data_IF_104332180813
#
_entry.id   IF_104332180813
#
_cell.length_a   1.000
_cell.length_b   1.000
_cell.length_c   1.000
_cell.angle_alpha   90.00
_cell.angle_beta   90.00
_cell.angle_gamma   90.00
#
_symmetry.space_group_name_H-M   'P 1'
#
loop_
_entity.id
_entity.type
_entity.pdbx_description
1 polymer ?
#
# COMPACT_ATOMS: atom_id res chain seq x y z
N UNK A 1 65.23 29.76 34.41
CA UNK A 1 63.80 30.32 34.64
C UNK A 1 63.49 29.58 33.01
N UNK A 2 62.50 28.40 33.41
CA UNK A 2 61.58 28.31 32.33
C UNK A 2 60.36 28.15 31.50
N UNK A 3 60.66 28.79 30.64
CA UNK A 3 59.17 29.67 30.30
C UNK A 3 57.92 28.35 29.74
N UNK A 4 57.16 28.46 31.11
CA UNK A 4 55.93 27.43 30.16
C UNK A 4 55.20 27.90 29.10
N UNK A 5 55.27 27.59 28.19
CA UNK A 5 54.45 27.71 26.74
C UNK A 5 52.84 27.23 27.12
N UNK A 6 51.79 27.94 27.67
CA UNK A 6 50.98 27.08 27.30
C UNK A 6 50.13 27.37 26.11
N UNK A 7 50.00 25.98 25.33
CA UNK A 7 49.43 25.73 24.61
C UNK A 7 47.70 25.90 24.78
N UNK A 8 47.09 26.78 24.53
CA UNK A 8 45.55 26.55 23.76
C UNK A 8 45.24 25.84 23.00
N UNK A 9 44.66 25.16 23.28
CA UNK A 9 43.46 23.99 22.44
C UNK A 9 42.87 25.42 21.23
N UNK A 10 43.55 24.70 20.27
CA UNK A 10 43.37 25.30 18.99
C UNK A 10 41.47 24.84 19.30
N UNK A 11 41.15 26.22 18.69
CA UNK A 11 39.33 26.64 18.33
C UNK A 11 38.98 25.53 17.11
N UNK A 12 38.98 24.23 17.20
CA UNK A 12 38.28 23.04 16.44
C UNK A 12 36.94 23.50 16.68
N UNK A 13 36.53 24.72 15.44
CA UNK A 13 34.98 25.33 15.44
C UNK A 13 33.66 24.47 15.35
N UNK A 14 32.72 25.43 15.72
CA UNK A 14 31.48 24.50 15.25
C UNK A 14 30.98 23.62 14.33
N UNK A 15 31.72 24.05 13.12
CA UNK A 15 31.47 23.38 11.79
C UNK A 15 32.12 21.73 11.67
N UNK A 16 33.48 21.87 12.37
CA UNK A 16 33.70 20.39 12.61
C UNK A 16 32.73 19.43 13.37
N UNK A 17 32.46 19.82 14.53
CA UNK A 17 31.03 19.18 14.74
C UNK A 17 30.26 18.94 14.52
N UNK A 18 29.27 19.98 13.64
CA UNK A 18 28.79 19.79 13.10
C UNK A 18 28.44 18.73 11.66
N UNK A 19 30.16 18.74 10.90
CA UNK A 19 30.64 17.42 9.96
C UNK A 19 30.12 16.57 10.99
N UNK A 20 31.00 16.24 11.99
CA UNK A 20 30.86 14.97 12.40
C UNK A 20 29.15 14.58 13.02
N UNK A 21 28.90 15.33 13.54
CA UNK A 21 27.09 14.84 14.06
C UNK A 21 26.32 14.54 12.32
N UNK A 22 26.70 15.18 11.35
CA UNK A 22 25.92 14.76 10.34
C UNK A 22 26.56 13.44 9.77
N UNK A 23 27.65 13.27 9.62
CA UNK A 23 28.00 11.59 9.67
C UNK A 23 28.14 10.79 10.36
N UNK A 24 27.63 11.24 11.26
CA UNK A 24 27.07 10.05 12.30
C UNK A 24 26.00 9.87 12.19
N UNK A 25 25.01 10.80 12.20
CA UNK A 25 23.56 10.65 11.47
C UNK A 25 23.41 9.59 10.85
N UNK A 26 24.02 10.24 9.14
CA UNK A 26 24.30 9.35 8.27
C UNK A 26 24.27 7.72 8.54
N UNK A 27 25.15 7.79 9.62
CA UNK A 27 25.31 6.11 9.53
C UNK A 27 24.86 5.52 10.64
N UNK A 28 23.99 6.47 11.34
CA UNK A 28 23.34 5.79 12.73
C UNK A 28 21.36 5.82 12.06
N UNK A 29 21.28 6.52 10.98
CA UNK A 29 20.14 6.34 10.00
C UNK A 29 20.08 4.83 9.50
N UNK A 30 19.58 3.66 10.00
CA UNK A 30 19.61 2.69 9.22
C UNK A 30 18.13 3.11 8.19
N UNK A 31 19.00 2.55 7.03
CA UNK A 31 18.07 2.60 6.08
C UNK A 31 16.16 1.91 6.65
N UNK A 32 15.66 3.57 6.95
CA UNK A 32 14.18 3.54 7.16
C UNK A 32 13.42 2.97 5.77
N UNK A 33 14.04 1.66 5.44
CA UNK A 33 13.08 1.13 4.05
C UNK A 33 12.08 0.35 5.22
N UNK A 34 10.96 1.13 5.84
CA UNK A 34 9.75 0.84 6.15
C UNK A 34 9.91 -0.21 4.75
N UNK A 35 9.33 -1.72 4.87
CA UNK A 35 8.97 -2.34 3.73
C UNK A 35 7.80 -2.35 3.54
N UNK A 36 7.38 -1.10 2.34
CA UNK A 36 6.74 -0.27 1.93
C UNK A 36 5.29 -1.68 1.08
N UNK A 37 4.15 -2.15 1.57
CA UNK A 37 3.20 -2.86 0.40
C UNK A 37 2.35 -1.98 -0.41
N UNK A 38 2.80 -2.34 -1.76
CA UNK A 38 2.55 -2.30 -3.19
C UNK A 38 1.31 -2.64 -3.34
N UNK A 39 -0.24 -1.93 -3.04
CA UNK A 39 -1.66 -2.42 -3.72
C UNK A 39 -1.51 -1.82 -5.21
N UNK A 40 -2.55 -2.95 -5.67
CA UNK A 40 -3.40 -2.05 -6.87
C UNK A 40 -4.57 -0.94 -7.02
N UNK A 41 -4.43 0.37 -7.23
CA UNK A 41 -5.17 1.58 -6.98
C UNK A 41 -6.11 1.65 -8.06
N UNK A 42 -7.30 1.60 -7.67
CA UNK A 42 -8.92 2.22 -8.28
C UNK A 42 -9.14 2.87 -7.09
N UNK A 43 -9.85 4.17 -8.22
CA UNK A 43 -11.09 4.98 -7.03
C UNK A 43 -11.87 4.45 -7.09
N UNK A 44 -12.67 5.19 -5.89
CA UNK A 44 -13.72 4.62 -5.62
C UNK A 44 -15.09 4.82 -6.96
N UNK A 45 -15.76 4.10 -8.11
CA UNK A 45 -16.18 4.28 -8.56
C UNK A 45 -17.53 3.10 -9.02
N UNK A 46 -18.18 3.41 -9.78
CA UNK A 46 -19.45 2.47 -10.39
C UNK A 46 -18.29 1.26 -10.62
N UNK A 47 -18.81 0.18 -10.70
CA UNK A 47 -18.71 -1.34 -10.80
C UNK A 47 -18.60 -1.64 -11.94
N UNK A 48 -17.42 -2.34 -12.55
CA UNK A 48 -17.64 -2.59 -14.18
C UNK A 48 -17.01 -0.86 -15.07
N UNK A 49 -16.15 -0.07 -14.20
CA UNK A 49 -15.68 1.41 -14.73
C UNK A 49 -14.20 0.09 -14.97
N UNK A 50 -13.66 0.64 -16.01
CA UNK A 50 -12.46 0.48 -16.14
C UNK A 50 -11.24 1.41 -14.99
N UNK A 51 -10.81 0.29 -15.02
CA UNK A 51 -9.46 1.40 -13.59
C UNK A 51 -8.09 1.63 -14.49
N UNK A 52 -7.30 2.16 -14.24
CA UNK A 52 -5.74 2.54 -14.84
C UNK A 52 -5.08 1.73 -13.94
N UNK A 53 -4.30 0.99 -14.84
CA UNK A 53 -3.12 -0.04 -14.06
C UNK A 53 -1.91 0.59 -13.26
N UNK A 54 -2.50 1.00 -12.37
CA UNK A 54 -1.37 2.01 -11.28
C UNK A 54 -1.16 1.02 -10.14
N UNK A 55 -0.24 1.44 -9.00
CA UNK A 55 -0.28 0.63 -8.04
C UNK A 55 -0.13 1.87 -6.87
N UNK A 56 -0.38 1.64 -5.15
CA UNK A 56 -0.08 2.76 -4.26
C UNK A 56 0.81 2.34 -3.25
N UNK A 57 1.51 2.51 -2.70
CA UNK A 57 2.72 2.73 -1.92
C UNK A 57 0.92 2.65 -0.15
N UNK A 58 1.72 1.48 0.53
CA UNK A 58 0.56 2.00 1.63
C UNK A 58 1.73 1.94 2.74
N UNK A 59 0.69 2.80 4.11
CA UNK A 59 1.53 2.90 5.23
C UNK A 59 1.26 1.62 6.26
N UNK A 60 2.34 1.62 7.13
CA UNK A 60 2.63 0.35 7.52
C UNK A 60 1.48 -0.42 8.55
N UNK A 61 0.72 0.35 8.59
CA UNK A 61 -0.63 0.05 9.16
C UNK A 61 -1.48 -0.51 8.64
N UNK A 62 -1.53 -0.30 7.68
CA UNK A 62 -2.02 -0.22 5.88
C UNK A 62 -2.08 -1.90 4.80
N UNK A 63 -3.54 -2.34 4.72
CA UNK A 63 -3.58 -3.54 3.75
C UNK A 63 -4.03 -3.36 2.11
N UNK A 64 -3.64 -4.02 1.50
CA UNK A 64 -4.06 -3.83 0.30
C UNK A 64 -5.77 -4.73 0.57
N UNK A 65 -6.46 -3.80 -0.27
CA UNK A 65 -7.88 -3.70 -0.18
C UNK A 65 -8.76 -3.98 -1.19
N UNK A 66 -9.79 -4.97 -1.70
CA UNK A 66 -10.46 -4.61 -2.27
C UNK A 66 -12.26 -4.59 -2.09
N UNK A 67 -12.74 -3.05 -2.32
CA UNK A 67 -13.81 -2.42 -1.58
C UNK A 67 -14.73 -3.33 -2.46
N UNK A 68 -15.93 -3.03 -1.62
CA UNK A 68 -17.46 -2.98 -2.47
C UNK A 68 -18.48 -2.62 -2.11
N UNK A 69 -18.90 -1.58 -2.81
CA UNK A 69 -19.99 -0.49 -2.53
C UNK A 69 -21.54 -1.25 -3.08
N UNK A 70 -21.84 -1.41 -1.61
CA UNK A 70 -23.68 -1.57 -2.31
C UNK A 70 -24.82 -0.34 -1.62
N UNK A 71 -25.71 -0.18 -2.71
CA UNK A 71 -27.07 0.56 -2.15
C UNK A 71 -28.35 -1.18 -1.86
N UNK A 72 -28.55 -0.92 -0.76
CA UNK A 72 -29.17 -2.40 -0.77
C UNK A 72 -28.71 -3.58 -0.64
N UNK A 73 -29.12 -4.34 -1.36
CA UNK A 73 -28.68 -5.40 -1.69
C UNK A 73 -27.62 -5.51 -3.25
N UNK A 74 -27.59 -4.29 -3.47
CA UNK A 74 -26.99 -4.71 -4.96
C UNK A 74 -25.63 -3.92 -5.34
N UNK A 75 -24.54 -4.65 -5.21
CA UNK A 75 -23.20 -4.48 -5.45
C UNK A 75 -22.89 -3.28 -6.91
N UNK A 76 -22.77 -2.13 -6.30
CA UNK A 76 -22.60 -0.99 -7.42
C UNK A 76 -21.44 -0.18 -7.75
N UNK A 77 -20.67 -0.72 -6.84
CA UNK A 77 -19.49 0.38 -6.50
C UNK A 77 -18.47 -0.32 -6.54
N UNK A 78 -16.90 -0.08 -6.76
CA UNK A 78 -15.84 -0.55 -6.86
C UNK A 78 -14.81 0.28 -6.17
N UNK A 79 -13.37 -0.41 -5.45
CA UNK A 79 -12.43 0.52 -5.35
C UNK A 79 -11.43 -0.26 -5.02
N UNK A 80 -10.10 -0.15 -5.07
CA UNK A 80 -8.63 -0.81 -4.86
C UNK A 80 -8.00 0.22 -4.44
N UNK A 81 -7.76 -0.20 -3.24
CA UNK A 81 -6.21 0.56 -2.39
C UNK A 81 -5.64 0.19 -1.08
N UNK A 82 -5.08 1.13 -0.34
CA UNK A 82 -4.75 0.77 1.02
C UNK A 82 -5.70 0.98 1.75
N UNK A 83 -6.05 0.69 2.50
CA UNK A 83 -7.31 0.84 3.37
C UNK A 83 -6.47 0.59 5.28
N UNK A 84 -6.84 0.85 6.27
CA UNK A 84 -6.46 0.75 7.54
C UNK A 84 -6.74 -0.72 8.13
N UNK A 85 -6.59 -1.61 8.68
CA UNK A 85 -5.83 -3.03 8.99
C UNK A 85 -7.55 -3.25 9.90
N UNK A 86 -8.01 -2.27 10.77
CA UNK A 86 -8.84 -2.15 11.27
C UNK A 86 -10.29 -2.26 10.57
N UNK A 87 -10.70 -1.79 9.16
CA UNK A 87 -11.37 -1.94 8.48
C UNK A 87 -11.98 -3.41 7.72
N UNK A 88 -10.51 -4.31 7.99
CA UNK A 88 -10.40 -5.61 7.02
C UNK A 88 -11.31 -6.27 7.08
N UNK A 89 -12.19 -7.03 6.47
CA UNK A 89 -13.47 -7.68 7.09
C UNK A 89 -14.57 -6.88 7.61
N UNK A 90 -14.32 -5.71 7.80
CA UNK A 90 -15.30 -4.54 8.28
C UNK A 90 -16.33 -4.43 7.21
N UNK A 91 -17.30 -3.07 7.39
CA UNK A 91 -17.99 -2.30 6.43
C UNK A 91 -18.02 -1.07 7.02
N UNK A 92 -18.16 -0.29 6.22
CA UNK A 92 -18.77 1.78 6.49
C UNK A 92 -19.65 2.29 5.71
N UNK A 93 -19.69 3.20 5.83
CA UNK A 93 -20.52 4.27 5.12
C UNK A 93 -20.42 5.36 4.11
N UNK A 94 -19.81 5.24 3.15
CA UNK A 94 -19.63 5.98 2.39
C UNK A 94 -20.17 6.68 1.55
N UNK A 95 -19.96 8.30 1.07
CA UNK A 95 -21.24 9.38 0.34
C UNK A 95 -20.10 8.99 -1.12
N UNK A 96 -20.99 9.07 -2.12
CA UNK A 96 -20.51 8.49 -3.55
C UNK A 96 -21.39 9.99 -4.04
N UNK A 97 -21.29 11.00 -4.48
CA UNK A 97 -22.11 11.86 -5.80
C UNK A 97 -23.10 12.07 -4.70
N UNK A 98 -23.27 12.31 -3.76
CA UNK A 98 -24.18 12.77 -2.52
C UNK A 98 -25.09 11.46 -2.22
N UNK A 99 -24.96 10.47 -2.24
CA UNK A 99 -25.14 9.01 -1.89
C UNK A 99 -24.64 8.36 -1.23
N UNK A 100 -25.07 7.53 -0.04
CA UNK A 100 -24.60 6.98 0.92
C UNK A 100 -24.63 5.38 0.40
N UNK A 101 -23.72 4.85 0.20
CA UNK A 101 -23.36 3.32 0.15
C UNK A 101 -22.36 2.95 1.17
N UNK A 102 -23.14 1.29 1.51
CA UNK A 102 -22.13 0.58 2.59
C UNK A 102 -21.50 -0.34 1.80
N UNK A 103 -19.81 0.28 1.88
CA UNK A 103 -18.71 -0.66 1.80
C UNK A 103 -18.03 -0.90 2.18
N UNK A 104 -18.05 -2.23 2.17
CA UNK A 104 -17.18 -3.80 2.73
C UNK A 104 -15.62 -3.81 1.97
N UNK A 105 -14.89 -4.32 3.15
CA UNK A 105 -13.43 -4.47 3.08
C UNK A 105 -13.04 -6.01 2.62
N UNK A 106 -12.59 -6.37 1.60
CA UNK A 106 -11.66 -7.63 1.53
C UNK A 106 -10.13 -7.09 1.52
N UNK A 107 -9.52 -7.43 2.71
CA UNK A 107 -8.20 -7.06 2.56
C UNK A 107 -6.58 -8.79 2.66
N UNK A 108 -5.79 -7.99 2.38
CA UNK A 108 -4.80 -9.06 1.76
C UNK A 108 -3.12 -8.52 2.13
N UNK A 109 -2.69 -8.86 2.06
CA UNK A 109 -0.87 -8.35 2.73
C UNK A 109 0.09 -8.76 1.95
N UNK A 110 0.37 -8.95 1.01
CA UNK A 110 1.37 -9.39 0.18
C UNK A 110 1.40 -8.19 -1.55
N UNK A 111 1.88 -7.71 -1.78
CA UNK A 111 2.41 -6.72 -3.25
C UNK A 111 1.48 -7.18 -4.24
N UNK A 112 0.46 -5.95 -4.03
CA UNK A 112 -0.90 -6.22 -5.53
C UNK A 112 -1.69 -7.54 -5.29
N UNK A 113 -1.54 -7.89 -4.03
CA UNK A 113 -2.46 -8.91 -4.19
C UNK A 113 -4.12 -8.80 -4.31
N UNK A 114 -4.46 -7.53 -4.10
CA UNK A 114 -5.76 -7.11 -4.04
C UNK A 114 -6.77 -7.62 -5.35
N UNK A 115 -5.83 -8.50 -6.48
CA UNK A 115 -6.71 -8.46 -7.68
C UNK A 115 -5.92 -7.72 -8.89
N UNK A 116 -6.23 -7.98 -9.87
CA UNK A 116 -5.83 -6.83 -11.24
C UNK A 116 -7.06 -5.77 -11.22
N UNK A 117 -6.48 -4.22 -11.71
CA UNK A 117 -7.83 -3.73 -11.64
C UNK A 117 -8.68 -4.21 -12.83
N UNK A 118 -9.83 -3.95 -12.74
CA UNK A 118 -11.07 -4.38 -13.82
C UNK A 118 -10.79 -3.70 -15.00
N UNK A 119 -10.66 -4.46 -16.14
CA UNK A 119 -10.71 -3.89 -17.37
C UNK A 119 -12.12 -4.29 -18.10
N UNK A 120 -12.66 -3.21 -18.45
CA UNK A 120 -13.83 -3.10 -19.40
C UNK A 120 -13.59 -4.24 -20.83
N UNK A 121 -12.47 -4.18 -21.13
CA UNK A 121 -11.95 -4.63 -22.52
C UNK A 121 -12.48 -6.75 -22.38
N UNK A 122 -13.21 -7.02 -21.45
CA UNK A 122 -13.73 -8.75 -21.74
C UNK A 122 -14.89 -8.27 -22.04
N UNK A 123 -15.74 -7.94 -21.78
CA UNK A 123 -16.79 -7.56 -21.57
C UNK A 123 -17.21 -6.54 -23.60
N UNK A 124 -16.04 -5.86 -23.79
CA UNK A 124 -16.52 -5.18 -24.88
C UNK A 124 -16.02 -6.50 -26.03
N UNK A 125 -15.39 -7.08 -25.65
CA UNK A 125 -14.48 -8.35 -26.40
C UNK A 125 -15.89 -9.11 -26.45
N UNK A 126 -16.74 -9.57 -25.55
CA UNK A 126 -17.61 -10.88 -25.35
C UNK A 126 -18.62 -10.19 -26.34
N UNK A 127 -18.92 -8.81 -26.01
CA UNK A 127 -20.06 -8.03 -27.09
C UNK A 127 -19.50 -7.49 -28.03
N UNK A 128 -17.89 -8.38 -28.87
CA UNK A 128 -17.54 -7.83 -30.48
C UNK A 128 -17.70 -6.51 -30.37
N UNK A 129 -17.25 -5.92 -29.59
CA UNK A 129 -16.96 -4.27 -29.92
C UNK A 129 -15.89 -4.41 -29.88
N UNK A 130 -15.04 -5.13 -30.10
CA UNK A 130 -13.13 -4.79 -30.10
C UNK A 130 -13.07 -6.17 -31.50
N UNK A 131 -13.08 -5.75 -32.75
CA UNK A 131 -12.77 -6.46 -33.74
C UNK A 131 -11.11 -6.62 -33.79
N UNK A 132 -10.35 -7.27 -32.93
CA UNK A 132 -8.82 -7.64 -33.47
C UNK A 132 -9.15 -9.58 -32.98
N UNK A 133 -7.87 -10.01 -34.14
CA UNK A 133 -8.01 -11.19 -34.60
C UNK A 133 -8.25 -12.18 -33.42
N UNK A 134 -9.16 -12.99 -33.10
CA UNK A 134 -9.14 -13.84 -32.17
C UNK A 134 -7.93 -15.60 -32.65
N UNK A 135 -7.05 -14.75 -31.47
CA UNK A 135 -5.97 -16.27 -31.10
C UNK A 135 -7.11 -16.13 -29.41
N UNK A 136 -7.19 -17.73 -29.28
CA UNK A 136 -8.39 -17.92 -28.28
C UNK A 136 -7.13 -18.69 -27.69
N UNK A 137 -6.81 -18.20 -26.15
CA UNK A 137 -6.49 -18.56 -25.14
C UNK A 137 -7.53 -19.44 -24.51
N UNK A 138 -7.39 -20.63 -24.00
CA UNK A 138 -9.11 -21.16 -22.89
C UNK A 138 -9.33 -20.16 -21.93
N UNK A 139 -9.89 -20.01 -21.76
CA UNK A 139 -11.08 -19.82 -20.52
C UNK A 139 -10.84 -19.99 -19.68
N UNK A 140 -9.88 -19.86 -19.09
CA UNK A 140 -10.08 -19.93 -17.19
C UNK A 140 -11.06 -19.58 -16.80
N UNK A 141 -11.66 -19.95 -16.36
CA UNK A 141 -13.22 -20.51 -15.33
C UNK A 141 -12.64 -19.19 -14.65
N UNK A 142 -12.98 -18.09 -14.15
CA UNK A 142 -12.74 -16.81 -13.07
C UNK A 142 -12.26 -17.56 -11.86
N UNK A 143 -10.95 -18.08 -11.49
CA UNK A 143 -11.10 -18.70 -10.16
C UNK A 143 -11.01 -17.60 -8.72
N UNK A 144 -12.09 -18.16 -8.56
CA UNK A 144 -12.53 -16.79 -7.12
C UNK A 144 -10.65 -17.17 -6.30
N UNK A 145 -10.26 -16.06 -6.70
CA UNK A 145 -8.81 -16.00 -6.27
C UNK A 145 -8.95 -16.07 -4.86
N UNK A 146 -8.12 -17.18 -4.24
CA UNK A 146 -7.77 -17.18 -2.46
C UNK A 146 -7.39 -16.53 -1.81
N UNK A 147 -8.13 -15.49 -1.38
CA UNK A 147 -7.63 -14.34 -0.85
C UNK A 147 -6.77 -15.05 0.34
N UNK A 148 -5.91 -14.66 0.18
CA UNK A 148 -4.55 -14.65 1.04
C UNK A 148 -4.46 -14.08 2.31
N UNK A 149 -5.42 -14.37 3.76
CA UNK A 149 -5.87 -13.92 4.68
C UNK A 149 -4.79 -13.60 5.48
N UNK A 150 -4.66 -12.01 6.34
CA UNK A 150 -3.65 -11.90 6.79
C UNK A 150 -3.27 -12.35 8.02
N UNK A 151 -3.54 -13.82 8.58
CA UNK A 151 -3.39 -14.16 9.66
C UNK A 151 -1.78 -14.64 10.39
N UNK A 152 -1.08 -14.44 9.06
CA UNK A 152 0.78 -14.67 9.88
C UNK A 152 1.49 -13.36 9.92
N UNK A 153 0.85 -12.12 9.44
CA UNK A 153 1.71 -11.04 9.26
C UNK A 153 1.48 -9.83 10.42
N UNK A 154 0.88 -10.67 11.77
CA UNK A 154 0.97 -10.10 12.61
C UNK A 154 2.48 -9.96 13.51
N UNK A 155 3.01 -11.01 12.61
CA UNK A 155 4.11 -11.01 13.76
C UNK A 155 5.62 -10.23 13.56
N UNK A 156 5.98 -9.11 12.95
CA UNK A 156 6.24 -8.75 12.25
C UNK A 156 7.24 -7.14 13.37
N UNK A 157 5.94 -6.97 14.04
CA UNK A 157 6.03 -5.91 14.82
C UNK A 157 6.49 -6.18 16.58
N UNK A 158 7.16 -7.16 16.87
CA UNK A 158 7.82 -7.24 17.77
C UNK A 158 9.46 -6.64 18.16
N UNK A 159 9.58 -5.43 18.18
CA UNK A 159 10.59 -5.00 18.79
C UNK A 159 11.36 -5.98 20.01
N UNK A 160 12.82 -6.42 19.72
CA UNK A 160 13.14 -6.72 20.69
C UNK A 160 13.42 -6.15 21.92
N UNK A 161 12.97 -5.95 23.14
CA UNK A 161 13.22 -5.54 24.14
C UNK A 161 13.85 -6.45 24.82
N UNK A 162 15.48 -5.99 24.79
CA UNK A 162 16.23 -7.03 25.39
C UNK A 162 16.64 -5.95 26.76
N UNK A 163 16.10 -6.20 27.65
CA UNK A 163 16.59 -5.86 29.11
C UNK A 163 18.07 -6.82 29.60
N UNK A 164 19.17 -6.19 29.60
CA UNK A 164 19.95 -6.15 30.81
C UNK A 164 21.36 -4.76 30.54
#
# INVERSE_FOLDING_TARGET
MGSQTKRRPDLLGPRWILSSILMAAALFLPSLSLDSLLCNFCPLQHKGTSCPDISSQCLPDQRCSSSRGHFGSLHVLSAQGCVDAELCGSHEMVSFRGVKYNVSHTCCCRDKCNGHPHSNTNLKKLLGMLADKLHYPNITVLREERWDSCVNYTSSNTLPTNAS
#
